data_IF_811071708210
#
_entry.id   IF_811071708210
#
_cell.length_a   1.000
_cell.length_b   1.000
_cell.length_c   1.000
_cell.angle_alpha   90.00
_cell.angle_beta   90.00
_cell.angle_gamma   90.00
#
_symmetry.space_group_name_H-M   'P 1'
#
loop_
_entity.id
_entity.type
_entity.pdbx_description
1 polymer ?
#
# COMPACT_ATOMS: atom_id res chain seq x y z
N UNK A 1 0.46 -5.02 -22.84
CA UNK A 1 0.15 -5.23 -21.98
C UNK A 1 0.63 -4.37 -21.25
N UNK A 2 0.30 -3.92 -20.93
CA UNK A 2 0.91 -3.34 -19.61
C UNK A 2 1.41 -2.94 -19.03
N UNK A 3 1.72 -2.78 -19.00
CA UNK A 3 2.32 -3.01 -18.31
C UNK A 3 2.22 -2.38 -17.18
N UNK A 4 2.89 -2.61 -16.50
CA UNK A 4 2.55 -2.11 -15.16
C UNK A 4 2.38 -1.00 -14.70
N UNK A 5 2.09 -0.45 -14.52
CA UNK A 5 2.04 0.28 -14.11
C UNK A 5 1.43 0.55 -12.57
N UNK A 6 1.31 1.49 -12.11
CA UNK A 6 1.07 1.81 -10.57
C UNK A 6 -0.22 1.13 -10.35
N UNK A 7 -0.22 -0.03 -9.23
CA UNK A 7 -1.64 -0.45 -9.00
C UNK A 7 -2.41 0.06 -8.48
N UNK A 8 -1.68 1.00 -7.30
CA UNK A 8 -2.57 1.48 -6.19
C UNK A 8 -2.53 3.36 -6.30
N UNK A 9 -4.03 3.81 -5.98
CA UNK A 9 -3.77 5.33 -6.22
C UNK A 9 -4.72 5.67 -4.69
N UNK A 10 -4.33 7.04 -5.21
CA UNK A 10 -5.43 7.71 -3.81
C UNK A 10 -6.52 7.47 -3.47
N UNK A 11 -6.97 6.98 -2.53
CA UNK A 11 -9.04 7.00 -2.59
C UNK A 11 -8.94 5.53 -2.72
N UNK A 12 -8.05 4.20 -2.90
CA UNK A 12 -8.30 2.97 -2.93
C UNK A 12 -8.52 2.87 -1.64
N UNK A 13 -9.42 1.77 -1.60
CA UNK A 13 -9.64 1.07 -0.41
C UNK A 13 -9.15 -0.08 -0.31
N UNK A 14 -8.13 -0.24 0.41
CA UNK A 14 -7.58 -1.75 0.64
C UNK A 14 -7.29 -2.35 1.68
N UNK A 15 -7.28 -3.86 1.88
CA UNK A 15 -7.15 -4.65 3.32
C UNK A 15 -5.93 -5.10 3.04
N UNK A 16 -5.09 -4.75 4.40
CA UNK A 16 -3.72 -5.63 5.19
C UNK A 16 -4.11 -6.87 5.13
N UNK A 17 -3.37 -7.90 3.70
CA UNK A 17 -3.42 -9.23 4.20
C UNK A 17 -2.07 -9.78 5.43
N UNK A 18 -1.13 -9.01 4.86
CA UNK A 18 0.07 -8.96 5.78
C UNK A 18 1.20 -8.15 5.74
N UNK A 19 1.69 -7.43 6.76
CA UNK A 19 2.41 -6.58 6.90
C UNK A 19 3.74 -7.20 7.44
N UNK A 20 4.80 -7.09 6.25
CA UNK A 20 6.30 -7.77 7.05
C UNK A 20 6.42 -7.45 8.55
N UNK A 21 6.82 -8.42 9.11
CA UNK A 21 7.34 -7.58 11.18
C UNK A 21 6.14 -6.99 11.56
N UNK A 22 4.99 -7.07 11.14
CA UNK A 22 3.74 -6.19 12.01
C UNK A 22 2.36 -6.94 12.04
N UNK A 23 2.20 -8.14 12.50
CA UNK A 23 1.51 -9.44 12.50
C UNK A 23 0.23 -8.36 12.60
N UNK A 24 0.09 -7.97 13.90
CA UNK A 24 -1.19 -7.00 14.15
C UNK A 24 -1.74 -6.21 13.11
N UNK A 25 -1.37 -6.06 12.06
CA UNK A 25 -1.45 -5.56 11.31
C UNK A 25 -2.85 -6.27 10.21
N UNK A 26 -2.45 -7.43 10.29
CA UNK A 26 -3.59 -8.45 9.46
C UNK A 26 -4.72 -7.82 9.71
N UNK A 27 -5.69 -7.85 8.46
CA UNK A 27 -7.04 -7.54 8.35
C UNK A 27 -7.65 -6.22 8.70
N UNK A 28 -6.39 -5.40 8.61
CA UNK A 28 -6.41 -3.92 8.84
C UNK A 28 -7.61 -3.57 7.60
N UNK A 29 -8.18 -2.47 7.77
CA UNK A 29 -8.58 -1.80 5.87
C UNK A 29 -8.64 -0.25 6.09
N UNK A 30 -8.37 -0.04 5.31
CA UNK A 30 -8.67 1.36 5.07
C UNK A 30 -7.95 2.28 3.31
N UNK A 31 -8.35 3.57 3.72
CA UNK A 31 -8.64 4.15 2.28
C UNK A 31 -6.91 4.90 2.12
N UNK A 32 -6.41 4.80 1.22
CA UNK A 32 -4.66 5.39 0.81
C UNK A 32 -5.17 6.87 0.48
N UNK A 33 -4.57 7.53 1.87
CA UNK A 33 -4.74 9.14 1.25
C UNK A 33 -3.26 10.05 0.59
N UNK A 34 -2.29 9.22 0.34
CA UNK A 34 -0.97 9.42 0.00
C UNK A 34 -0.04 8.34 -0.31
N UNK A 35 0.95 8.84 -1.04
CA UNK A 35 1.33 7.84 -1.60
C UNK A 35 2.71 8.52 -2.16
N UNK A 36 4.10 7.92 -1.01
CA UNK A 36 4.99 8.92 -1.07
C UNK A 36 5.96 7.68 -1.75
N UNK A 37 7.06 8.31 -2.64
CA UNK A 37 8.01 7.88 -3.24
C UNK A 37 9.54 8.19 -2.73
N UNK A 38 10.59 6.74 -2.34
CA UNK A 38 11.98 7.30 -2.31
C UNK A 38 12.51 6.63 -3.16
N UNK A 39 13.96 7.36 -3.78
CA UNK A 39 14.80 6.54 -4.89
C UNK A 39 16.00 6.00 -3.79
N UNK A 40 16.20 5.02 -4.44
CA UNK A 40 17.42 4.10 -3.57
C UNK A 40 17.93 3.24 -4.61
N UNK A 41 19.43 2.76 -4.42
CA UNK A 41 20.06 2.11 -5.00
C UNK A 41 19.28 1.24 -5.75
N UNK A 42 18.62 0.18 -5.27
CA UNK A 42 17.66 -0.40 -5.63
C UNK A 42 16.94 -0.32 -6.33
N UNK A 43 16.63 0.85 -6.47
CA UNK A 43 14.61 0.85 -7.19
C UNK A 43 14.51 2.07 -6.55
N UNK A 44 13.41 1.90 -6.65
CA UNK A 44 12.02 3.05 -6.43
C UNK A 44 11.31 2.22 -5.05
N UNK A 45 11.04 2.48 -3.74
CA UNK A 45 10.71 2.24 -2.92
C UNK A 45 8.84 3.15 -2.90
N UNK A 46 7.96 2.65 -2.77
CA UNK A 46 6.60 3.32 -2.66
C UNK A 46 5.83 3.06 -1.84
N UNK A 47 5.31 4.27 -0.63
CA UNK A 47 5.24 3.75 0.43
C UNK A 47 3.69 4.44 0.46
N UNK A 48 2.47 3.48 0.88
CA UNK A 48 0.98 3.76 1.17
C UNK A 48 0.83 4.22 2.36
N UNK A 49 0.11 6.11 2.64
CA UNK A 49 -0.27 6.64 3.55
C UNK A 49 -1.88 6.46 3.60
N UNK A 50 -2.15 5.84 5.10
CA UNK A 50 -3.99 6.13 4.78
C UNK A 50 -4.82 5.57 6.15
N UNK A 51 -5.67 5.24 6.21
CA UNK A 51 -6.66 5.66 7.06
C UNK A 51 -7.02 4.27 8.21
N UNK A 52 -6.22 3.44 8.15
CA UNK A 52 -5.58 1.98 8.10
C UNK A 52 -5.01 2.11 10.23
N UNK A 53 -4.66 3.54 10.05
CA UNK A 53 -4.41 3.42 11.42
C UNK A 53 -2.78 2.96 11.55
N UNK A 54 -1.72 4.28 11.60
CA UNK A 54 -0.57 3.85 12.36
C UNK A 54 0.76 3.68 11.13
N UNK A 55 1.73 2.29 10.90
CA UNK A 55 1.93 2.38 9.76
C UNK A 55 1.95 2.68 8.05
N UNK A 56 2.66 3.20 7.31
CA UNK A 56 2.91 3.07 6.50
C UNK A 56 2.93 1.81 5.72
N UNK A 57 2.04 1.48 4.37
CA UNK A 57 2.40 -0.08 3.48
C UNK A 57 3.24 0.18 2.75
N UNK A 58 4.05 -1.04 2.51
CA UNK A 58 4.94 -1.02 1.48
C UNK A 58 4.71 -2.05 0.84
N UNK A 59 4.23 -1.68 -0.71
CA UNK A 59 3.39 -2.67 -1.15
C UNK A 59 5.13 -4.43 -1.86
N UNK A 60 6.09 -3.32 -1.96
CA UNK A 60 7.24 -4.59 -2.04
C UNK A 60 7.70 -5.35 -0.79
N UNK A 61 7.01 -5.29 0.26
CA UNK A 61 7.18 -6.21 1.47
C UNK A 61 6.03 -6.56 2.17
N UNK A 62 5.08 -5.76 1.82
CA UNK A 62 4.03 -6.24 2.48
C UNK A 62 2.70 -6.85 1.55
N UNK A 63 2.03 -7.62 1.85
CA UNK A 63 0.75 -7.82 0.99
C UNK A 63 -0.32 -7.15 1.93
N UNK A 64 -0.99 -6.69 0.35
CA UNK A 64 -2.43 -5.88 0.18
C UNK A 64 -3.02 -6.30 -0.68
N UNK A 65 -4.51 -6.36 -0.67
CA UNK A 65 -5.61 -5.92 -2.08
C UNK A 65 -6.24 -4.72 -1.47
N UNK A 66 -6.58 -4.40 -2.95
CA UNK A 66 -7.56 -3.59 -3.06
C UNK A 66 -8.83 -4.17 -2.98
N UNK A 67 -9.92 -3.51 -2.24
CA UNK A 67 -11.18 -4.27 -2.34
C UNK A 67 -12.17 -3.10 -2.55
N UNK A 68 -11.83 -1.63 -3.22
CA UNK A 68 -12.78 -1.17 -3.74
C UNK A 68 -11.66 0.27 -4.36
N UNK A 69 -11.75 0.33 -5.44
CA UNK A 69 -11.11 1.43 -6.11
C UNK A 69 -12.16 3.07 -6.20
N UNK A 70 -10.77 3.67 -6.01
CA UNK A 70 -11.56 4.67 -5.95
C UNK A 70 -11.83 5.67 -7.31
N UNK A 71 -12.26 6.59 -7.15
CA UNK A 71 -12.61 7.95 -8.13
C UNK A 71 -11.23 8.38 -8.83
#
# INVERSE_FOLDING_TARGET
>A
MEMSQRRFKVGDRIRIIRMDGEPEYSGREGVIEHISTAYEPAGILEQLHGTWGGLAVQPSMDTIEIIQQGE
#
